data_IF_483179302867
#
_entry.id   IF_483179302867
#
_cell.length_a   1.000
_cell.length_b   1.000
_cell.length_c   1.000
_cell.angle_alpha   90.00
_cell.angle_beta   90.00
_cell.angle_gamma   90.00
#
_symmetry.space_group_name_H-M   'P 1'
#
loop_
_entity.id
_entity.type
_entity.pdbx_description
1 polymer ?
#
# COMPACT_ATOMS: atom_id res chain seq x y z
N UNK A 1 -17.29 11.35 -4.54
CA UNK A 1 -16.15 11.12 -5.15
C UNK A 1 -14.88 11.92 -4.47
N UNK A 2 -14.87 11.74 -3.49
CA UNK A 2 -13.20 12.26 -2.42
C UNK A 2 -12.93 10.94 -2.06
N UNK A 3 -13.46 9.72 -1.81
CA UNK A 3 -12.96 8.43 -1.50
C UNK A 3 -11.80 7.83 -2.32
N UNK A 4 -12.39 7.84 -3.66
CA UNK A 4 -11.18 7.42 -4.68
C UNK A 4 -10.37 8.35 -4.82
N UNK A 5 -10.27 9.55 -4.73
CA UNK A 5 -9.22 10.70 -5.00
C UNK A 5 -8.26 10.14 -3.72
N UNK A 6 -8.84 9.91 -2.07
CA UNK A 6 -8.16 9.44 -1.74
C UNK A 6 -7.36 8.25 -1.54
N UNK A 7 -8.04 6.75 -1.88
CA UNK A 7 -7.53 5.57 -2.58
C UNK A 7 -6.35 5.99 -4.06
N UNK A 8 -6.01 6.68 -4.78
CA UNK A 8 -5.01 6.62 -5.41
C UNK A 8 -3.72 7.08 -4.58
N UNK A 9 -4.61 8.48 -4.06
CA UNK A 9 -3.31 8.85 -3.16
C UNK A 9 -2.65 7.70 -2.02
N UNK A 10 -3.24 6.85 -1.66
CA UNK A 10 -2.89 6.17 -0.17
C UNK A 10 -2.33 5.20 -1.59
N UNK A 11 -2.21 4.86 -2.78
CA UNK A 11 -1.59 3.76 -3.18
C UNK A 11 -0.19 4.36 -3.77
N UNK A 12 -0.44 5.65 -3.90
CA UNK A 12 1.14 6.07 -4.51
C UNK A 12 1.76 6.43 -3.48
N UNK A 13 1.54 7.16 -1.70
CA UNK A 13 2.30 6.88 -0.69
C UNK A 13 2.96 5.76 -0.31
N UNK A 14 1.99 4.31 -0.68
CA UNK A 14 2.31 2.96 -0.65
C UNK A 14 3.98 2.93 -1.83
N UNK A 15 3.43 2.93 -2.87
CA UNK A 15 4.43 2.62 -4.02
C UNK A 15 5.61 3.46 -3.87
N UNK A 16 5.94 4.99 -3.09
CA UNK A 16 6.80 5.87 -2.69
C UNK A 16 7.20 5.17 -1.11
N UNK A 17 6.77 4.58 -0.50
CA UNK A 17 7.89 4.31 0.51
C UNK A 17 8.31 3.20 0.93
N UNK A 18 7.63 2.06 -0.25
CA UNK A 18 8.29 0.67 -0.17
C UNK A 18 9.17 0.94 -1.92
N UNK A 19 9.48 1.83 -1.93
CA UNK A 19 10.48 1.63 -3.52
C UNK A 19 11.78 1.14 -3.39
N UNK A 20 12.20 0.34 -3.76
CA UNK A 20 13.23 -0.67 -3.59
C UNK A 20 12.93 -1.56 -2.32
N UNK A 21 12.07 -1.89 -1.78
CA UNK A 21 11.94 -3.42 -0.91
C UNK A 21 11.15 -4.25 -1.31
N UNK A 22 12.11 -5.38 -1.17
CA UNK A 22 11.84 -6.76 -1.65
C UNK A 22 10.95 -7.38 -0.65
N UNK A 23 10.39 -8.14 -0.67
CA UNK A 23 9.42 -9.37 0.22
C UNK A 23 10.82 -10.82 0.37
N UNK A 24 10.15 -11.32 1.18
CA UNK A 24 11.50 -12.16 1.18
C UNK A 24 11.52 -13.33 0.49
N UNK A 25 10.33 -13.49 -0.64
CA UNK A 25 10.60 -13.49 -1.81
C UNK A 25 11.51 -13.25 -2.93
N UNK A 26 11.91 -11.93 -2.57
CA UNK A 26 12.49 -11.02 -3.92
C UNK A 26 11.79 -9.92 -4.44
N UNK A 27 9.86 -10.68 -4.48
CA UNK A 27 9.80 -9.50 -5.02
C UNK A 27 9.49 -7.99 -4.72
N UNK A 28 9.09 -7.55 -5.31
CA UNK A 28 8.46 -5.49 -4.85
C UNK A 28 7.57 -6.05 -3.92
N UNK A 29 7.74 -5.15 -2.46
CA UNK A 29 6.95 -5.33 -1.44
C UNK A 29 5.78 -4.96 -1.62
N UNK A 30 5.57 -3.84 -2.56
CA UNK A 30 4.00 -2.91 -3.09
C UNK A 30 2.92 -3.99 -3.48
N UNK A 31 3.48 -4.94 -3.99
CA UNK A 31 2.80 -6.25 -4.50
C UNK A 31 2.23 -6.82 -3.43
N UNK A 32 2.34 -7.19 -2.18
CA UNK A 32 2.07 -7.29 -0.98
C UNK A 32 0.58 -6.32 -0.73
N UNK A 33 1.30 -5.16 -0.37
CA UNK A 33 -0.11 -4.11 -0.48
C UNK A 33 -1.29 -4.01 -1.64
N UNK A 34 -0.84 -4.33 -2.44
CA UNK A 34 -1.55 -4.58 -3.75
C UNK A 34 -3.07 -6.49 -3.24
N UNK A 35 -2.50 -6.87 -2.77
CA UNK A 35 -3.45 -8.01 -2.79
C UNK A 35 -4.08 -7.85 -1.54
N UNK A 36 -3.43 -7.25 -0.62
CA UNK A 36 -4.26 -6.91 0.62
C UNK A 36 -5.45 -5.83 0.00
N UNK A 37 -5.35 -4.59 -0.55
CA UNK A 37 -6.25 -4.36 -1.06
C UNK A 37 -7.18 -4.70 -1.87
N UNK A 38 -7.19 -5.93 -2.34
CA UNK A 38 -7.93 -6.58 -3.96
C UNK A 38 -8.68 -7.06 -2.68
N UNK A 39 -8.30 -7.85 -1.62
CA UNK A 39 -9.00 -8.63 -0.48
C UNK A 39 -10.37 -8.10 0.50
N UNK A 40 -9.67 -6.55 0.43
CA UNK A 40 -11.16 -5.55 0.71
C UNK A 40 -12.08 -5.31 -0.12
N UNK A 41 -13.12 -4.68 0.29
CA UNK A 41 -14.65 -3.79 -0.64
C UNK A 41 -14.45 -2.56 -0.72
N UNK A 42 -14.11 -1.59 0.39
CA UNK A 42 -14.60 -0.41 0.15
C UNK A 42 -13.53 0.46 0.74
N UNK A 43 -14.15 1.89 -0.50
CA UNK A 43 -12.76 2.59 -0.23
C UNK A 43 -11.96 3.15 0.84
N UNK A 44 -12.17 2.85 1.99
CA UNK A 44 -11.75 3.16 3.67
C UNK A 44 -10.68 2.09 3.16
N UNK A 45 -11.64 1.08 3.84
CA UNK A 45 -10.40 -0.08 3.86
C UNK A 45 -9.60 -0.66 3.26
N UNK A 46 -9.54 -0.12 1.66
CA UNK A 46 -8.70 -0.30 0.57
C UNK A 46 -7.16 0.65 1.09
N UNK A 47 -7.80 2.19 1.34
CA UNK A 47 -7.04 3.05 1.87
C UNK A 47 -6.05 2.60 2.76
N UNK A 48 -6.50 2.41 3.85
CA UNK A 48 -5.78 1.47 5.33
C UNK A 48 -4.70 0.15 4.40
N UNK A 49 -5.69 -0.39 3.49
CA UNK A 49 -4.95 -2.06 3.05
C UNK A 49 -3.60 -1.16 2.51
N UNK A 50 -3.75 -0.21 1.59
CA UNK A 50 -2.38 0.55 1.26
C UNK A 50 -1.13 0.94 2.07
N UNK A 51 -1.91 1.15 3.25
CA UNK A 51 -1.31 2.00 3.92
C UNK A 51 -0.66 1.86 5.34
N UNK A 52 -1.09 0.24 5.68
CA UNK A 52 -0.75 -0.81 6.69
C UNK A 52 0.73 -0.34 7.50
N UNK A 53 1.29 -1.08 6.13
CA UNK A 53 2.57 -1.56 6.66
C UNK A 53 3.95 -0.30 6.36
N UNK A 54 2.81 1.16 5.50
CA UNK A 54 3.98 2.78 5.32
C UNK A 54 5.04 2.66 6.49
N UNK A 55 3.96 2.87 7.85
CA UNK A 55 4.59 3.52 9.42
C UNK A 55 5.57 2.89 9.53
N UNK A 56 5.68 1.45 9.58
CA UNK A 56 6.35 0.09 9.78
C UNK A 56 7.64 0.13 8.99
N UNK A 57 7.15 0.38 7.92
CA UNK A 57 8.97 0.58 6.63
C UNK A 57 10.22 2.42 7.52
N UNK A 58 10.53 1.60 8.05
CA UNK A 58 12.02 1.31 8.77
C UNK A 58 12.89 2.26 7.43
N UNK A 59 13.16 3.53 7.52
CA UNK A 59 14.35 4.31 7.13
C UNK A 59 15.60 3.36 7.46
N UNK A 60 16.48 2.83 7.37
CA UNK A 60 17.37 2.07 8.25
C UNK A 60 18.59 3.28 8.49
#
# INVERSE_FOLDING_TARGET
MRASLHLDHAAEIAVEAHAGQTDKTGRPYIDHCRRVAAAVTGDEEKIVAYLHDVAEKNTG
#
